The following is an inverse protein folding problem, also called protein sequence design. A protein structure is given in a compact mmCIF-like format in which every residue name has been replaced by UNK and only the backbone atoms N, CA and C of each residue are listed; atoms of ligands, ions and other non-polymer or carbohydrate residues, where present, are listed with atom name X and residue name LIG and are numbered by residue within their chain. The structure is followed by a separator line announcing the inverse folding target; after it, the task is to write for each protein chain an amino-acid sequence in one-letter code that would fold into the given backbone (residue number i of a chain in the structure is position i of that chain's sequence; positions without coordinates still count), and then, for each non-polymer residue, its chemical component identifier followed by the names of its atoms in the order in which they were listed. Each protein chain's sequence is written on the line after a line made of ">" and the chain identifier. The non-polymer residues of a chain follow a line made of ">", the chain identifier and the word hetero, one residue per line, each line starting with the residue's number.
data_IF_857713043351
#
_entry.id   IF_857713043351
#
_cell.length_a   1.000
_cell.length_b   1.000
_cell.length_c   1.000
_cell.angle_alpha   90.00
_cell.angle_beta   90.00
_cell.angle_gamma   90.00
#
_symmetry.space_group_name_H-M   'P 1'
#
loop_
_entity.id
_entity.type
_entity.pdbx_description
1 polymer ?
#
# COMPACT_ATOMS: atom_id res chain seq x y z
N UNK A 1 30.06 -9.30 -3.93
CA UNK A 1 30.32 -8.52 -2.55
C UNK A 1 29.74 -9.07 -1.08
N UNK A 2 30.13 -9.47 -0.50
CA UNK A 2 29.60 -9.81 0.84
C UNK A 2 28.44 -9.12 1.47
N UNK A 3 27.91 -9.27 1.78
CA UNK A 3 26.40 -8.86 2.75
C UNK A 3 27.18 -7.72 4.13
N UNK A 4 27.90 -8.08 5.12
CA UNK A 4 28.49 -8.40 5.73
C UNK A 4 29.83 -7.18 5.76
N UNK A 5 30.52 -7.07 4.35
CA UNK A 5 31.51 -6.53 4.31
C UNK A 5 30.78 -5.03 3.69
N UNK A 6 29.96 -5.53 2.81
CA UNK A 6 29.02 -3.86 2.62
C UNK A 6 28.55 -3.17 4.00
N UNK A 7 27.78 -4.05 4.98
CA UNK A 7 27.47 -3.92 6.27
C UNK A 7 28.57 -2.75 7.16
N UNK A 8 29.40 -3.16 7.10
CA UNK A 8 31.30 -2.95 7.70
C UNK A 8 31.74 -1.99 6.98
N UNK A 9 31.63 -1.17 6.08
CA UNK A 9 32.23 -0.69 5.52
C UNK A 9 31.64 0.72 5.17
N UNK A 10 30.02 0.46 5.62
CA UNK A 10 29.32 1.52 5.05
C UNK A 10 28.66 2.23 5.91
N UNK A 11 28.28 1.43 7.06
CA UNK A 11 26.98 1.63 8.09
C UNK A 11 25.83 1.49 7.42
N UNK A 12 25.74 1.18 6.46
CA UNK A 12 23.78 1.26 5.38
C UNK A 12 23.91 2.27 4.79
N UNK A 13 25.06 3.18 4.58
CA UNK A 13 24.87 4.35 3.11
C UNK A 13 24.83 5.34 4.07
N UNK A 14 24.12 6.56 3.40
CA UNK A 14 23.67 8.26 4.37
C UNK A 14 22.40 8.18 5.29
N UNK A 15 22.13 6.65 5.29
CA UNK A 15 20.77 6.39 6.65
C UNK A 15 21.52 5.76 7.41
N UNK A 16 22.38 5.06 7.19
CA UNK A 16 22.95 3.99 8.42
C UNK A 16 22.84 4.59 9.36
N UNK A 17 23.88 5.89 9.54
CA UNK A 17 24.42 6.71 10.80
C UNK A 17 23.19 7.13 11.40
N UNK A 18 21.99 6.94 10.81
CA UNK A 18 20.94 6.83 11.95
C UNK A 18 19.84 6.06 12.37
N UNK A 19 20.90 4.92 12.37
CA UNK A 19 19.39 3.26 12.28
C UNK A 19 19.42 3.48 14.20
N UNK A 20 20.69 3.55 14.92
CA UNK A 20 20.11 3.53 15.91
C UNK A 20 19.45 4.81 16.65
N UNK A 21 19.17 5.65 16.16
CA UNK A 21 18.49 6.58 16.71
C UNK A 21 16.86 6.77 15.79
N UNK A 22 16.74 6.46 14.58
CA UNK A 22 15.54 6.26 14.36
C UNK A 22 15.04 5.27 14.14
N UNK A 23 15.31 3.97 14.30
CA UNK A 23 14.59 2.90 14.47
C UNK A 23 13.30 2.61 15.79
N UNK A 24 12.31 2.54 15.39
CA UNK A 24 11.06 2.39 15.90
C UNK A 24 10.35 3.82 16.39
N UNK A 25 11.26 5.12 16.09
CA UNK A 25 10.33 6.49 16.57
C UNK A 25 10.40 7.05 14.89
N UNK A 26 11.20 7.42 14.46
CA UNK A 26 11.39 8.52 13.42
C UNK A 26 11.07 7.33 12.00
N UNK A 27 11.69 5.68 11.99
CA UNK A 27 11.48 4.52 10.85
C UNK A 27 11.11 3.87 11.41
N UNK A 28 10.22 2.87 10.74
CA UNK A 28 9.32 1.74 11.30
C UNK A 28 8.53 2.15 12.65
N UNK A 29 7.94 3.09 13.01
CA UNK A 29 7.08 3.56 14.05
C UNK A 29 5.94 2.43 13.99
N UNK A 30 5.67 2.29 15.16
CA UNK A 30 4.25 1.18 15.43
C UNK A 30 3.38 1.95 16.54
N UNK A 31 2.46 1.86 15.24
CA UNK A 31 1.34 2.57 15.87
C UNK A 31 0.35 1.33 15.96
N UNK A 32 -0.98 1.27 17.03
CA UNK A 32 -1.41 0.40 17.71
C UNK A 32 -2.59 0.80 17.25
N UNK A 33 -3.55 0.14 17.03
CA UNK A 33 -5.69 0.09 17.06
C UNK A 33 -6.20 0.33 15.18
N UNK A 34 -6.84 0.62 15.18
CA UNK A 34 -7.80 0.82 14.20
C UNK A 34 -7.16 2.49 13.82
N UNK A 35 -7.06 2.91 12.18
CA UNK A 35 -6.81 4.04 11.66
C UNK A 35 -7.60 4.90 12.35
N UNK A 36 -6.90 5.66 12.74
CA UNK A 36 -7.85 7.00 13.62
C UNK A 36 -7.20 8.48 12.98
N UNK A 37 -7.72 9.32 13.63
CA UNK A 37 -6.73 10.61 13.58
C UNK A 37 -6.04 10.69 15.36
N UNK A 38 -6.43 9.79 16.45
CA UNK A 38 -5.89 9.86 17.24
C UNK A 38 -5.81 8.36 17.34
N UNK A 39 -4.23 7.97 17.40
CA UNK A 39 -3.36 6.56 17.61
C UNK A 39 -2.81 6.70 18.81
N UNK A 40 -2.63 5.19 19.13
CA UNK A 40 -1.73 4.75 20.01
C UNK A 40 -0.42 4.77 19.58
N UNK A 41 1.26 5.29 20.33
CA UNK A 41 2.40 5.29 19.47
C UNK A 41 2.93 5.35 20.94
N UNK A 42 3.75 4.67 21.38
CA UNK A 42 4.72 4.11 22.43
C UNK A 42 3.94 4.67 23.58
N UNK A 43 2.68 3.67 24.02
CA UNK A 43 2.12 3.67 25.02
C UNK A 43 1.31 4.82 25.05
N UNK A 44 1.38 6.20 24.10
CA UNK A 44 0.63 7.10 24.45
C UNK A 44 -0.56 7.52 23.07
N UNK A 45 -1.51 8.14 23.60
CA UNK A 45 -2.40 8.74 22.63
C UNK A 45 -1.54 9.75 21.94
N UNK A 46 -1.47 10.11 20.44
CA UNK A 46 -0.86 11.41 19.80
C UNK A 46 -2.23 11.24 18.94
N UNK A 47 -1.52 12.64 18.07
CA UNK A 47 -2.44 12.94 16.92
C UNK A 47 -1.87 12.59 15.62
N UNK A 48 -2.73 11.91 14.78
CA UNK A 48 -1.60 10.99 13.95
C UNK A 48 -2.03 12.04 12.36
N UNK A 49 -0.54 13.20 12.25
CA UNK A 49 -0.71 14.02 10.86
C UNK A 49 0.13 12.96 10.12
N UNK A 50 0.41 11.40 10.03
CA UNK A 50 1.32 11.03 9.10
C UNK A 50 0.24 10.02 7.99
N UNK A 51 -0.56 9.57 7.72
CA UNK A 51 -1.34 9.33 7.05
C UNK A 51 -2.45 9.87 6.14
N UNK A 52 -2.19 8.88 4.84
CA UNK A 52 -2.85 8.92 3.32
C UNK A 52 -3.85 8.85 3.78
N UNK A 53 -4.92 8.75 4.41
CA UNK A 53 -6.18 8.41 4.98
C UNK A 53 -7.52 9.56 4.65
N UNK A 54 -7.03 10.66 3.88
CA UNK A 54 -7.36 11.90 3.71
C UNK A 54 -9.11 12.20 4.02
N UNK A 55 -9.47 10.62 2.99
CA UNK A 55 -11.04 10.93 3.53
C UNK A 55 -11.95 10.22 4.64
N UNK A 56 -10.80 9.80 5.10
CA UNK A 56 -11.45 8.37 6.78
C UNK A 56 -12.04 6.89 5.72
N UNK A 57 -11.38 6.99 4.81
CA UNK A 57 -12.48 5.94 4.43
C UNK A 57 -11.33 4.15 4.73
N UNK A 58 -10.45 4.68 4.74
CA UNK A 58 -9.56 3.28 5.51
C UNK A 58 -10.20 2.04 7.06
N UNK A 59 -11.53 2.84 7.39
CA UNK A 59 -12.32 2.20 8.38
C UNK A 59 -13.81 2.34 8.12
N UNK A 60 -14.59 2.84 6.87
CA UNK A 60 -15.49 3.12 6.47
C UNK A 60 -16.38 1.57 6.86
N UNK A 61 -16.87 2.02 7.05
CA UNK A 61 -18.30 0.67 7.26
C UNK A 61 -18.48 -0.49 6.21
N UNK A 62 -19.00 -0.02 5.33
CA UNK A 62 -19.19 -0.44 3.56
C UNK A 62 -18.05 -1.00 3.16
N UNK A 63 -16.82 -0.27 2.87
CA UNK A 63 -15.48 -0.67 2.53
C UNK A 63 -15.22 -2.17 3.26
N UNK A 64 -14.87 -1.92 4.83
CA UNK A 64 -14.49 -3.40 5.39
C UNK A 64 -15.69 -4.49 4.94
N UNK A 65 -16.73 -4.23 5.14
CA UNK A 65 -17.46 -5.48 5.01
C UNK A 65 -17.38 -5.64 3.53
N UNK A 66 -17.17 -5.09 2.47
CA UNK A 66 -16.97 -5.47 1.04
C UNK A 66 -15.47 -6.42 0.98
N UNK A 67 -14.64 -5.78 1.80
CA UNK A 67 -13.48 -6.49 1.95
C UNK A 67 -13.45 -7.47 2.68
N UNK A 68 -13.83 -7.44 3.88
CA UNK A 68 -14.35 -9.34 4.37
C UNK A 68 -15.23 -10.31 3.23
N UNK A 69 -16.25 -9.67 2.77
CA UNK A 69 -17.15 -10.31 1.55
C UNK A 69 -16.77 -10.98 0.52
N UNK A 70 -15.50 -10.41 -0.21
CA UNK A 70 -14.75 -10.51 -0.99
C UNK A 70 -13.21 -11.42 -0.63
N UNK A 71 -13.24 -11.49 0.78
CA UNK A 71 -11.82 -12.40 0.82
C UNK A 71 -12.67 -13.50 1.18
N UNK A 72 -13.46 -13.99 1.94
CA UNK A 72 -14.68 -15.14 2.00
C UNK A 72 -15.06 -15.69 1.19
N UNK A 73 -15.32 -15.04 -0.12
CA UNK A 73 -16.15 -15.48 -1.77
C UNK A 73 -14.43 -15.91 -2.29
N UNK A 74 -13.88 -15.37 -2.59
CA UNK A 74 -12.77 -15.52 -3.26
C UNK A 74 -11.05 -15.95 -3.05
N UNK A 75 -11.51 -15.69 -1.54
CA UNK A 75 -9.97 -15.89 -1.04
C UNK A 75 -8.50 -14.58 -1.20
N UNK A 76 -7.22 -15.05 -1.39
CA UNK A 76 -6.32 -14.21 -1.57
C UNK A 76 -5.60 -14.87 -2.94
N UNK A 77 -6.10 -15.84 -3.73
CA UNK A 77 -5.46 -16.77 -4.71
C UNK A 77 -6.24 -16.49 -5.74
N UNK A 78 -7.30 -15.86 -6.08
CA UNK A 78 -7.91 -15.91 -6.94
C UNK A 78 -8.24 -14.39 -7.74
N UNK A 79 -8.24 -14.03 -8.53
CA UNK A 79 -7.97 -15.00 -10.35
C UNK A 79 -6.33 -14.88 -9.70
N UNK A 80 -5.70 -15.97 -10.26
CA UNK A 80 -4.15 -16.33 -9.86
C UNK A 80 -3.37 -16.27 -11.51
N UNK A 81 -2.42 -15.32 -11.82
CA UNK A 81 -1.34 -15.27 -13.08
C UNK A 81 -1.83 -14.05 -13.49
N UNK A 82 -1.15 -13.46 -14.21
CA UNK A 82 -0.67 -11.92 -14.96
C UNK A 82 -2.26 -12.01 -15.66
N UNK A 83 -2.45 -10.75 -15.79
CA UNK A 83 -3.79 -10.23 -16.71
C UNK A 83 -4.25 -10.76 -17.96
N UNK A 84 -2.95 -10.80 -18.81
CA UNK A 84 -3.11 -11.12 -19.99
C UNK A 84 -3.25 -12.45 -20.33
N UNK A 85 -3.35 -13.55 -18.94
CA UNK A 85 -3.11 -14.76 -18.85
C UNK A 85 -4.37 -15.47 -17.74
N UNK A 86 -4.78 -16.31 -16.95
CA UNK A 86 -5.63 -16.20 -16.01
C UNK A 86 -6.14 -15.46 -14.79
N UNK A 87 -5.08 -14.40 -15.00
CA UNK A 87 -5.36 -13.16 -13.76
C UNK A 87 -6.75 -12.05 -13.78
N UNK A 88 -7.34 -12.31 -14.80
CA UNK A 88 -8.54 -11.06 -15.37
C UNK A 88 -9.26 -11.29 -15.32
N UNK A 89 -10.28 -10.77 -14.69
CA UNK A 89 -11.72 -11.31 -14.10
C UNK A 89 -13.06 -9.50 -14.81
N UNK A 90 -13.80 -9.58 -14.96
CA UNK A 90 -14.94 -9.11 -15.27
C UNK A 90 -15.03 -7.76 -14.07
N UNK A 91 -14.50 -8.08 -12.79
CA UNK A 91 -14.54 -7.13 -12.06
C UNK A 91 -13.30 -6.22 -11.85
N UNK A 92 -12.41 -6.31 -12.60
CA UNK A 92 -10.97 -5.21 -13.33
C UNK A 92 -12.08 -4.55 -14.15
N UNK A 93 -12.09 -5.39 -14.68
CA UNK A 93 -12.49 -4.37 -16.51
C UNK A 93 -13.68 -3.62 -15.69
N UNK A 94 -15.06 -3.80 -14.98
CA UNK A 94 -15.95 -2.97 -14.16
C UNK A 94 -15.06 -1.97 -13.52
N UNK A 95 -14.36 -1.85 -12.60
CA UNK A 95 -13.72 -1.02 -11.76
C UNK A 95 -12.98 0.09 -13.14
N UNK A 96 -12.27 -0.46 -14.31
CA UNK A 96 -11.31 0.41 -14.80
C UNK A 96 -12.45 0.95 -15.79
N UNK A 97 -13.37 0.70 -16.04
CA UNK A 97 -14.32 1.64 -17.04
C UNK A 97 -14.97 2.43 -15.99
N UNK A 98 -15.40 2.22 -14.39
CA UNK A 98 -15.71 3.10 -13.67
C UNK A 98 -14.63 4.22 -12.94
N UNK A 99 -13.23 4.28 -12.93
CA UNK A 99 -12.49 4.84 -12.83
C UNK A 99 -12.44 5.90 -13.73
N UNK A 100 -12.11 5.29 -15.32
CA UNK A 100 -12.48 6.09 -16.76
C UNK A 100 -13.52 7.16 -16.66
N UNK A 101 -13.99 6.64 -16.35
CA UNK A 101 -15.72 7.71 -16.54
C UNK A 101 -15.39 8.92 -15.12
N UNK A 102 -15.07 8.15 -13.95
CA UNK A 102 -14.75 9.09 -12.86
C UNK A 102 -13.53 10.40 -13.32
N UNK A 103 -12.68 9.76 -13.95
CA UNK A 103 -11.59 10.74 -14.06
C UNK A 103 -11.80 11.43 -15.70
N UNK A 104 -12.63 11.19 -15.95
CA UNK A 104 -13.46 11.53 -17.75
C UNK A 104 -11.85 11.40 -18.09
N UNK A 105 -12.01 9.90 -18.80
CA UNK A 105 -11.00 9.26 -19.58
C UNK A 105 -11.66 8.18 -20.39
N UNK A 106 -10.82 8.18 -21.49
CA UNK A 106 -11.89 7.23 -22.46
C UNK A 106 -11.42 5.89 -21.67
N UNK A 107 -10.10 5.79 -21.00
CA UNK A 107 -10.18 4.21 -21.00
C UNK A 107 -9.15 4.21 -19.39
N UNK A 108 -8.97 3.16 -18.58
CA UNK A 108 -8.39 3.45 -17.87
C UNK A 108 -7.51 1.71 -17.30
N UNK A 109 -6.92 1.43 -16.84
CA UNK A 109 -5.92 -0.01 -16.55
C UNK A 109 -5.70 -0.14 -15.28
N UNK A 110 -5.67 -0.94 -14.60
CA UNK A 110 -5.25 -1.40 -13.16
C UNK A 110 -4.30 -1.91 -13.17
N UNK A 111 -3.27 -1.35 -11.85
CA UNK A 111 -2.30 -2.19 -11.60
C UNK A 111 -1.96 -2.45 -9.82
N UNK A 112 -0.85 -2.91 -9.54
CA UNK A 112 -0.94 -3.72 -8.41
C UNK A 112 -0.87 -2.43 -7.30
N UNK A 113 0.12 -1.34 -7.48
CA UNK A 113 0.61 -0.12 -6.63
C UNK A 113 0.66 0.66 -7.64
N UNK A 114 0.75 2.18 -7.33
CA UNK A 114 1.17 3.41 -8.22
C UNK A 114 2.69 3.29 -8.56
N UNK A 115 3.22 2.82 -7.99
CA UNK A 115 4.55 2.75 -8.21
C UNK A 115 5.55 1.74 -9.43
N UNK A 116 4.36 1.06 -9.53
CA UNK A 116 4.81 -0.25 -10.55
C UNK A 116 3.64 0.53 -11.65
N UNK A 117 2.45 1.48 -12.10
CA UNK A 117 2.02 1.73 -12.74
C UNK A 117 2.70 3.01 -13.50
N UNK A 118 3.28 3.24 -12.92
CA UNK A 118 4.48 4.74 -13.30
C UNK A 118 5.47 4.09 -13.91
N UNK A 119 6.03 2.81 -13.22
CA UNK A 119 7.28 2.41 -14.40
C UNK A 119 6.28 1.52 -15.41
N UNK A 120 5.42 0.93 -15.23
CA UNK A 120 5.10 0.43 -16.01
C UNK A 120 4.31 1.30 -17.35
N UNK A 121 3.74 2.66 -16.78
CA UNK A 121 3.59 3.36 -18.43
C UNK A 121 4.45 4.21 -19.19
N UNK A 122 5.73 4.71 -18.56
CA UNK A 122 6.55 5.20 -19.07
C UNK A 122 7.64 4.36 -19.54
N UNK A 123 8.13 3.01 -19.17
CA UNK A 123 8.88 2.48 -19.90
C UNK A 123 8.45 1.68 -21.02
N UNK A 124 6.97 1.36 -20.77
CA UNK A 124 6.71 0.63 -21.89
C UNK A 124 6.82 1.36 -23.38
#
# INVERSE_FOLDING_TARGET
>A
MDIFDRIAQDEGGPLGQYRQRAHGYFMFPKLEGEINPYMTFNGKKVLAWTFNNYLGLANHPEVRKTDAEAAAKWGLAYPMGARMMSGHTSLHEKLERELADFECKEDAYLFNFGYQGMISTIDA
#
